data_IF_061193247881
#
_entry.id   IF_061193247881
#
_cell.length_a   1.000
_cell.length_b   1.000
_cell.length_c   1.000
_cell.angle_alpha   90.00
_cell.angle_beta   90.00
_cell.angle_gamma   90.00
#
_symmetry.space_group_name_H-M   'P 1'
#
loop_
_entity.id
_entity.type
_entity.pdbx_description
1 polymer ?
#
# COMPACT_ATOMS: atom_id res chain seq x y z
N UNK A 1 -17.79 8.71 -4.05
CA UNK A 1 -16.85 7.11 -4.16
C UNK A 1 -16.26 7.12 -2.76
N UNK A 2 -16.41 6.06 -2.40
CA UNK A 2 -15.26 6.01 -0.75
C UNK A 2 -14.09 6.05 -1.36
N UNK A 3 -13.07 6.13 -0.50
CA UNK A 3 -11.77 6.62 -0.71
C UNK A 3 -11.13 5.49 0.29
N UNK A 4 -10.83 4.51 -0.10
CA UNK A 4 -10.17 3.32 0.41
C UNK A 4 -8.92 3.80 0.86
N UNK A 5 -8.62 4.04 1.98
CA UNK A 5 -7.68 4.09 2.95
C UNK A 5 -6.47 2.86 3.13
N UNK A 6 -5.48 2.62 1.86
CA UNK A 6 -4.89 1.55 2.65
C UNK A 6 -4.11 1.74 3.37
N UNK A 7 -2.85 2.68 3.21
CA UNK A 7 -2.14 2.91 4.81
C UNK A 7 -2.47 4.20 5.40
N UNK A 8 -3.42 4.17 6.53
CA UNK A 8 -3.88 4.74 7.38
C UNK A 8 -2.86 5.72 8.11
N UNK A 9 -1.63 5.52 8.81
CA UNK A 9 -0.61 6.23 9.55
C UNK A 9 0.13 7.45 8.10
N UNK A 10 -0.02 7.07 6.97
CA UNK A 10 0.25 8.54 6.08
C UNK A 10 -1.22 8.60 5.08
N UNK A 11 -2.33 8.33 4.99
CA UNK A 11 -3.15 8.70 4.97
C UNK A 11 -3.57 8.13 2.92
N UNK A 12 -2.89 7.41 2.82
CA UNK A 12 -2.40 6.73 1.40
C UNK A 12 -4.07 6.17 1.20
N UNK A 13 -4.22 6.71 -0.03
CA UNK A 13 -5.22 5.79 -0.61
C UNK A 13 -5.00 4.65 -1.70
N UNK A 14 -6.31 3.64 -2.81
CA UNK A 14 -5.80 2.48 -3.25
C UNK A 14 -5.45 3.18 -4.08
N UNK A 15 -6.43 4.61 -4.68
CA UNK A 15 -6.26 5.20 -5.99
C UNK A 15 -4.88 5.82 -6.50
N UNK A 16 -4.43 6.46 -5.48
CA UNK A 16 -2.55 7.05 -5.13
C UNK A 16 -1.81 5.86 -5.29
N UNK A 17 -1.87 4.44 -4.93
CA UNK A 17 -1.13 3.40 -4.86
C UNK A 17 -1.02 2.66 -6.33
N UNK A 18 -2.59 2.68 -7.00
CA UNK A 18 -2.73 2.17 -8.36
C UNK A 18 -2.32 3.19 -9.26
N UNK A 19 -2.07 4.26 -9.42
CA UNK A 19 -1.83 5.67 -10.32
C UNK A 19 -0.63 5.60 -10.41
N UNK A 20 0.13 5.31 -9.06
CA UNK A 20 1.96 4.85 -8.75
C UNK A 20 2.14 3.88 -9.57
N UNK A 21 1.43 2.58 -9.74
CA UNK A 21 1.83 1.54 -10.41
C UNK A 21 1.98 1.54 -11.51
N UNK A 22 1.05 2.41 -12.00
CA UNK A 22 0.31 2.59 -13.75
C UNK A 22 1.40 3.98 -14.20
N UNK A 23 1.84 4.72 -13.71
CA UNK A 23 2.26 5.62 -14.23
C UNK A 23 3.91 5.50 -14.00
N UNK A 24 4.31 5.05 -13.08
CA UNK A 24 5.40 4.64 -12.93
C UNK A 24 6.60 2.73 -13.43
N UNK A 25 5.18 2.14 -13.85
CA UNK A 25 5.70 0.74 -14.07
C UNK A 25 6.30 0.45 -13.10
N UNK A 26 5.66 0.71 -11.77
CA UNK A 26 5.92 -0.20 -11.23
C UNK A 26 5.74 -1.81 -10.19
N UNK A 27 6.46 -2.95 -10.61
CA UNK A 27 6.12 -4.32 -10.45
C UNK A 27 6.72 -5.08 -9.09
N UNK A 28 7.33 -3.63 -8.40
CA UNK A 28 7.78 -4.46 -7.32
C UNK A 28 7.52 -4.11 -5.94
N UNK A 29 7.17 -4.63 -4.70
CA UNK A 29 6.89 -3.60 -3.17
C UNK A 29 7.96 -2.93 -3.17
N UNK A 30 9.26 -2.90 -2.96
CA UNK A 30 10.09 -1.81 -2.38
C UNK A 30 10.18 -0.86 -3.03
N UNK A 31 10.19 -0.84 -4.46
CA UNK A 31 9.65 0.66 -4.98
C UNK A 31 8.52 1.47 -4.69
N UNK A 32 7.48 0.63 -4.54
CA UNK A 32 6.31 1.02 -4.56
C UNK A 32 5.90 1.80 -2.97
N UNK A 33 6.46 1.39 -1.54
CA UNK A 33 6.94 2.12 -0.56
C UNK A 33 7.99 2.98 -0.62
N UNK A 34 9.33 3.18 -1.46
CA UNK A 34 9.78 4.23 -1.49
C UNK A 34 9.35 5.57 -2.61
N UNK A 35 8.33 5.01 -3.40
CA UNK A 35 7.82 6.06 -3.88
C UNK A 35 6.46 6.81 -3.22
N UNK A 36 5.66 5.73 -2.49
CA UNK A 36 4.21 6.35 -1.93
C UNK A 36 4.77 6.65 -0.45
N UNK A 37 5.52 5.77 -0.02
CA UNK A 37 6.14 6.19 1.64
C UNK A 37 4.69 5.12 2.70
N UNK A 38 4.07 4.41 1.70
CA UNK A 38 2.81 3.42 2.33
C UNK A 38 3.89 2.34 3.26
N UNK A 39 3.52 2.09 4.24
CA UNK A 39 4.34 1.07 4.97
C UNK A 39 5.97 1.42 5.74
N UNK A 40 6.03 2.58 5.93
CA UNK A 40 7.68 3.13 6.13
C UNK A 40 7.10 3.28 7.76
N UNK A 41 6.10 2.98 8.76
CA UNK A 41 5.54 3.67 9.60
C UNK A 41 5.20 2.72 10.63
N UNK A 42 3.85 1.61 10.55
CA UNK A 42 3.46 0.72 11.44
C UNK A 42 3.86 -0.12 10.32
N UNK A 43 3.74 -0.52 9.32
CA UNK A 43 3.83 -1.86 8.50
C UNK A 43 2.87 -2.48 8.18
N UNK A 44 1.45 -2.59 8.73
CA UNK A 44 0.76 -3.50 8.50
C UNK A 44 0.07 -3.45 7.49
N UNK A 45 -0.08 -2.27 6.24
CA UNK A 45 -0.58 -2.20 5.34
C UNK A 45 0.54 -3.27 3.88
N UNK A 46 1.92 -3.68 4.14
CA UNK A 46 2.30 -4.04 3.70
C UNK A 46 2.11 -6.06 2.87
N UNK A 47 1.81 -6.21 4.06
CA UNK A 47 1.57 -7.75 3.79
C UNK A 47 0.61 -8.72 4.92
N UNK A 48 -0.01 -9.32 4.47
CA UNK A 48 -1.04 -10.32 5.81
C UNK A 48 -0.10 -10.68 6.73
N UNK A 49 1.17 -11.04 6.63
CA UNK A 49 2.22 -11.07 7.92
C UNK A 49 2.06 -9.85 8.27
N UNK A 50 2.71 -8.86 8.06
CA UNK A 50 2.79 -7.62 9.36
C UNK A 50 1.75 -6.95 9.47
N UNK A 51 0.67 -7.33 9.47
CA UNK A 51 -0.55 -7.23 9.91
C UNK A 51 -1.60 -8.42 11.02
N UNK A 52 -0.70 -8.73 11.85
CA UNK A 52 -0.94 -9.22 13.23
C UNK A 52 -2.23 -9.67 13.64
N UNK A 53 -3.07 -8.32 13.59
CA UNK A 53 -4.64 -8.04 13.60
C UNK A 53 -5.38 -8.37 12.97
N UNK A 54 -5.26 -8.38 11.51
CA UNK A 54 -6.17 -8.14 10.12
C UNK A 54 -6.75 -7.01 9.98
N UNK A 55 -6.24 -6.16 10.86
CA UNK A 55 -6.51 -4.67 10.48
C UNK A 55 -6.71 -4.32 9.26
N UNK A 56 -6.09 -4.81 8.07
CA UNK A 56 -6.33 -3.86 6.74
C UNK A 56 -6.76 -4.44 5.97
N UNK A 57 -7.71 -3.78 5.16
CA UNK A 57 -8.84 -4.67 3.99
C UNK A 57 -7.60 -4.96 3.09
N UNK A 58 -6.84 -4.04 3.00
CA UNK A 58 -5.94 -4.31 1.46
C UNK A 58 -4.47 -4.19 2.07
N UNK A 59 -3.60 -4.86 1.29
CA UNK A 59 -2.21 -5.32 1.53
C UNK A 59 -1.55 -4.48 0.43
N UNK A 60 -0.19 -4.06 0.00
CA UNK A 60 0.87 -3.93 -0.87
C UNK A 60 1.32 -4.64 -1.54
N UNK A 61 1.30 -5.88 -0.87
CA UNK A 61 1.87 -7.40 -1.39
C UNK A 61 0.74 -7.68 -2.18
N UNK A 62 -0.48 -7.18 -2.31
CA UNK A 62 -1.65 -7.93 -3.08
C UNK A 62 -1.29 -6.99 -4.73
N UNK A 63 -1.23 -6.00 -4.60
CA UNK A 63 -1.39 -4.65 -5.63
C UNK A 63 -0.40 -5.23 -6.39
N UNK A 64 0.61 -5.56 -6.37
CA UNK A 64 2.23 -5.73 -7.30
C UNK A 64 2.38 -7.13 -7.71
N UNK A 65 2.84 -7.82 -8.27
CA UNK A 65 2.41 -8.93 -9.48
C UNK A 65 3.47 -9.77 -9.40
#
# INVERSE_FOLDING_TARGET
>A
MEEIEVCVCKRITLSELLQALEEENIDDIQTLIEKTGAGTVCKMCISPEEDPYGERDIHLSELVK
#
